data_IF_287987180365
#
_entry.id   IF_287987180365
#
_cell.length_a   1.000
_cell.length_b   1.000
_cell.length_c   1.000
_cell.angle_alpha   90.00
_cell.angle_beta   90.00
_cell.angle_gamma   90.00
#
_symmetry.space_group_name_H-M   'P 1'
#
loop_
_entity.id
_entity.type
_entity.pdbx_description
1 polymer ?
#
# COMPACT_ATOMS: atom_id res chain seq x y z
N UNK A 1 27.95 2.07 -4.22
CA UNK A 1 28.25 3.68 -3.10
C UNK A 1 28.78 2.71 -2.08
N UNK A 2 29.64 3.49 -0.98
CA UNK A 2 30.05 3.45 -0.11
C UNK A 2 28.76 3.64 0.62
N UNK A 3 29.14 3.28 1.91
CA UNK A 3 28.07 3.55 3.39
C UNK A 3 28.16 4.90 3.87
N UNK A 4 29.64 5.50 3.79
CA UNK A 4 29.70 6.66 4.47
C UNK A 4 28.83 7.54 3.38
N UNK A 5 28.97 7.35 2.01
CA UNK A 5 28.38 8.34 0.68
C UNK A 5 26.66 8.14 1.17
N UNK A 6 26.35 7.03 1.84
CA UNK A 6 25.35 7.12 1.50
C UNK A 6 24.46 7.84 2.93
N UNK A 7 25.13 7.63 4.29
CA UNK A 7 24.85 8.55 5.42
C UNK A 7 24.98 9.86 4.61
N UNK A 8 26.06 10.80 4.19
CA UNK A 8 26.13 12.16 3.65
C UNK A 8 24.50 12.13 2.47
N UNK A 9 23.96 11.10 2.12
CA UNK A 9 22.73 11.73 0.89
C UNK A 9 21.52 11.59 2.02
N UNK A 10 21.44 11.07 2.94
CA UNK A 10 20.26 10.79 4.09
C UNK A 10 20.47 11.93 4.62
N UNK A 11 21.54 12.33 5.42
CA UNK A 11 21.64 13.49 6.02
C UNK A 11 21.61 15.25 5.78
N UNK A 12 21.64 14.90 3.83
CA UNK A 12 21.15 16.18 3.26
C UNK A 12 20.12 16.39 2.66
N UNK A 13 19.15 15.00 2.46
CA UNK A 13 17.68 14.96 2.16
C UNK A 13 17.25 15.12 3.39
N UNK A 14 17.35 14.81 4.91
CA UNK A 14 17.05 15.32 5.37
C UNK A 14 17.09 16.72 6.10
N UNK A 15 18.00 17.23 5.61
CA UNK A 15 18.26 18.65 5.88
C UNK A 15 17.50 20.17 5.09
N UNK A 16 16.74 19.12 3.81
CA UNK A 16 16.21 19.61 3.06
C UNK A 16 14.03 19.63 3.17
N UNK A 17 14.15 18.40 4.73
CA UNK A 17 12.98 17.92 4.35
C UNK A 17 12.09 16.96 3.47
N UNK A 18 12.86 16.49 2.94
CA UNK A 18 13.27 14.69 2.58
C UNK A 18 12.75 13.91 2.94
N UNK A 19 11.70 13.41 2.74
CA UNK A 19 11.17 11.98 2.87
C UNK A 19 12.33 10.82 2.42
N UNK A 20 12.69 9.89 3.38
CA UNK A 20 13.62 8.90 2.85
C UNK A 20 13.64 7.42 2.71
N UNK A 21 12.99 7.14 1.64
CA UNK A 21 12.86 5.32 1.64
C UNK A 21 13.86 4.45 1.30
N UNK A 22 14.18 3.28 1.71
CA UNK A 22 15.39 3.20 1.91
C UNK A 22 15.22 1.16 1.25
N UNK A 23 15.82 0.82 0.34
CA UNK A 23 15.74 -0.47 -0.07
C UNK A 23 16.50 -1.21 1.36
N UNK A 24 15.27 -2.08 1.07
CA UNK A 24 15.85 -3.43 2.19
C UNK A 24 16.18 -4.93 1.57
N UNK A 25 16.80 -5.64 2.38
CA UNK A 25 17.07 -7.46 1.54
C UNK A 25 18.20 -7.56 1.12
N UNK A 26 17.98 -8.33 -0.15
CA UNK A 26 18.64 -8.59 -1.52
C UNK A 26 18.66 -7.94 -2.36
N UNK A 27 20.24 -8.30 -3.06
CA UNK A 27 20.24 -7.31 -4.01
C UNK A 27 19.70 -7.15 -5.29
N UNK A 28 19.38 -5.99 -6.31
CA UNK A 28 18.92 -6.08 -6.82
C UNK A 28 19.18 -5.79 -8.37
N UNK A 29 20.73 -6.02 -8.08
CA UNK A 29 21.90 -5.99 -9.39
C UNK A 29 23.02 -6.72 -8.87
N UNK A 30 23.40 -7.36 -10.02
CA UNK A 30 24.96 -8.13 -10.07
C UNK A 30 25.72 -7.47 -9.40
N UNK A 31 26.60 -7.39 -8.47
CA UNK A 31 27.62 -6.24 -7.45
C UNK A 31 26.97 -5.44 -6.30
N UNK A 32 25.93 -5.29 -6.41
CA UNK A 32 25.37 -4.84 -5.14
C UNK A 32 25.50 -5.52 -4.41
N UNK A 33 25.54 -4.87 -3.05
CA UNK A 33 25.65 -5.69 -1.47
C UNK A 33 24.19 -5.89 -1.13
N UNK A 34 23.70 -6.75 -0.25
CA UNK A 34 22.28 -6.92 0.75
C UNK A 34 22.56 -5.67 1.75
N UNK A 35 21.63 -5.94 2.10
CA UNK A 35 21.11 -4.37 2.82
C UNK A 35 20.29 -5.07 3.98
N UNK A 36 20.81 -5.31 5.38
CA UNK A 36 20.23 -5.71 6.30
C UNK A 36 19.63 -5.07 7.67
N UNK A 37 19.32 -5.04 8.55
CA UNK A 37 18.86 -4.15 9.70
C UNK A 37 20.01 -3.57 10.30
N UNK A 38 21.44 -4.10 10.14
CA UNK A 38 22.15 -2.96 11.24
C UNK A 38 22.16 -1.40 10.19
N UNK A 39 22.30 -2.06 8.49
CA UNK A 39 22.38 -0.54 7.76
C UNK A 39 21.54 0.04 7.98
N UNK A 40 20.23 0.16 8.15
CA UNK A 40 19.00 0.03 8.23
C UNK A 40 18.91 1.28 9.62
N UNK A 41 18.75 0.56 10.72
CA UNK A 41 18.88 0.70 11.74
C UNK A 41 19.87 2.00 11.71
N UNK A 42 21.19 1.54 11.27
CA UNK A 42 22.00 2.66 11.18
C UNK A 42 21.70 4.51 10.50
N UNK A 43 21.19 3.78 9.60
CA UNK A 43 20.56 4.99 8.54
C UNK A 43 19.53 6.03 9.39
N UNK A 44 18.47 4.87 9.54
CA UNK A 44 16.88 5.50 10.50
C UNK A 44 16.11 6.08 9.43
N UNK A 45 15.69 5.48 7.92
CA UNK A 45 15.33 5.74 7.30
C UNK A 45 13.94 6.16 7.16
N UNK A 46 13.00 7.21 7.15
CA UNK A 46 11.27 7.10 7.08
C UNK A 46 10.52 6.30 6.91
N UNK A 47 11.46 5.23 6.08
CA UNK A 47 10.05 4.36 5.31
C UNK A 47 11.40 3.43 4.81
N UNK A 48 11.03 2.10 4.90
CA UNK A 48 11.77 0.91 4.63
C UNK A 48 11.13 0.02 3.71
N UNK A 49 11.41 0.41 2.17
CA UNK A 49 10.52 -0.71 1.00
C UNK A 49 10.46 -2.02 1.26
N UNK A 50 9.61 -2.50 0.53
CA UNK A 50 9.26 -3.58 0.13
C UNK A 50 10.13 -4.88 0.99
N UNK A 51 9.82 -4.75 2.32
CA UNK A 51 10.12 -5.61 3.28
C UNK A 51 9.81 -6.92 2.43
N UNK A 52 8.81 -7.70 1.77
CA UNK A 52 9.12 -8.89 1.29
C UNK A 52 9.17 -8.81 -0.04
N UNK A 53 10.02 -8.06 -0.52
CA UNK A 53 10.65 -7.95 -2.06
C UNK A 53 11.05 -9.61 -2.33
N UNK A 54 10.11 -9.87 -3.47
CA UNK A 54 10.41 -11.11 -3.83
C UNK A 54 11.52 -12.48 -3.89
N UNK A 55 12.11 -12.43 -4.86
CA UNK A 55 13.85 -13.48 -4.81
C UNK A 55 15.04 -12.38 -3.84
N UNK A 56 14.58 -10.98 -3.84
CA UNK A 56 15.39 -10.41 -2.71
C UNK A 56 14.71 -10.49 -0.63
N UNK A 57 14.04 -10.82 -0.94
CA UNK A 57 13.07 -10.67 0.33
C UNK A 57 14.13 -11.14 1.88
N UNK A 58 14.05 -10.35 3.09
CA UNK A 58 15.07 -10.77 4.14
C UNK A 58 14.51 -12.25 5.09
N UNK A 59 15.35 -12.79 5.88
CA UNK A 59 14.94 -13.75 6.57
C UNK A 59 13.90 -12.85 7.47
N UNK A 60 13.36 -13.18 8.51
CA UNK A 60 12.14 -13.18 8.94
C UNK A 60 12.53 -12.75 10.23
N UNK A 61 14.29 -12.92 10.94
CA UNK A 61 14.70 -12.50 12.05
C UNK A 61 15.05 -10.93 11.55
N UNK A 62 15.43 -10.58 10.46
CA UNK A 62 15.91 -9.15 9.94
C UNK A 62 14.76 -8.29 10.12
N UNK A 63 13.47 -8.75 9.78
CA UNK A 63 12.21 -8.25 9.95
C UNK A 63 11.78 -7.89 11.13
N UNK A 64 12.31 -9.18 11.92
CA UNK A 64 11.62 -8.57 13.11
C UNK A 64 13.04 -7.26 14.10
N UNK A 65 14.38 -7.47 13.82
CA UNK A 65 14.91 -6.04 14.00
C UNK A 65 14.52 -5.20 13.70
N UNK A 66 13.80 -4.84 12.41
CA UNK A 66 13.74 -3.84 12.00
C UNK A 66 12.91 -3.25 12.66
N UNK A 67 11.03 -3.91 13.13
CA UNK A 67 10.10 -3.70 14.03
C UNK A 67 10.34 -3.17 15.06
N UNK A 68 11.33 -3.96 15.93
CA UNK A 68 11.85 -3.60 17.30
C UNK A 68 12.80 -2.49 17.49
N UNK A 69 13.74 -2.08 16.37
CA UNK A 69 14.71 -0.95 16.15
C UNK A 69 14.38 0.14 15.46
N UNK A 70 13.60 0.48 15.12
CA UNK A 70 13.04 1.32 14.46
C UNK A 70 11.90 2.10 14.32
N UNK A 71 11.71 3.18 14.18
CA UNK A 71 9.99 3.80 14.09
C UNK A 71 9.46 4.12 12.72
N UNK A 72 10.51 3.51 11.77
CA UNK A 72 9.96 3.43 10.24
C UNK A 72 8.85 2.84 9.72
N UNK A 73 8.11 3.61 8.49
CA UNK A 73 7.20 2.94 8.13
C UNK A 73 7.99 1.58 7.38
N UNK A 74 6.81 0.55 7.57
CA UNK A 74 7.37 -0.50 6.57
C UNK A 74 6.69 -1.28 5.48
N UNK A 75 7.18 -1.13 4.34
CA UNK A 75 6.35 -1.56 3.32
C UNK A 75 6.03 -2.90 2.58
N UNK A 76 5.07 -3.54 2.41
CA UNK A 76 4.87 -4.54 1.78
C UNK A 76 4.24 -4.40 0.64
N UNK A 77 4.59 -5.27 -0.32
CA UNK A 77 4.53 -4.76 -1.89
C UNK A 77 3.46 -6.24 -2.63
N UNK A 78 2.96 -5.99 -3.64
CA UNK A 78 1.80 -7.05 -4.21
C UNK A 78 3.06 -7.71 -5.32
N UNK A 79 4.16 -7.17 -5.84
CA UNK A 79 5.12 -7.95 -6.74
C UNK A 79 6.14 -8.94 -5.91
N UNK A 80 5.90 -8.96 -4.69
CA UNK A 80 6.89 -9.48 -3.27
C UNK A 80 6.54 -11.34 -3.43
N UNK A 81 7.27 -11.32 -2.20
CA UNK A 81 7.16 -12.69 -1.83
C UNK A 81 5.53 -12.81 -0.78
N UNK A 82 4.66 -13.51 -1.24
CA UNK A 82 3.46 -13.47 -0.06
C UNK A 82 3.55 -14.30 1.12
N UNK A 83 4.66 -15.48 1.30
CA UNK A 83 4.60 -15.89 2.30
C UNK A 83 5.65 -15.17 3.78
N UNK A 84 6.50 -14.18 2.42
CA UNK A 84 7.06 -13.57 3.58
C UNK A 84 6.61 -11.95 3.99
N UNK A 85 5.33 -11.80 3.20
CA UNK A 85 4.45 -10.62 3.63
C UNK A 85 3.59 -11.60 4.64
N UNK A 86 2.90 -12.27 4.66
CA UNK A 86 2.16 -13.11 5.40
C UNK A 86 2.71 -12.53 6.84
N UNK A 87 3.61 -13.66 6.79
CA UNK A 87 5.27 -13.91 8.05
C UNK A 87 5.21 -12.48 9.04
N UNK A 88 5.56 -11.23 8.12
CA UNK A 88 5.89 -10.06 8.75
C UNK A 88 4.65 -9.10 8.80
N UNK A 89 3.67 -9.35 8.39
CA UNK A 89 1.99 -8.67 8.61
C UNK A 89 2.08 -9.50 9.82
N UNK A 90 1.55 -10.48 10.35
CA UNK A 90 1.39 -10.90 11.62
C UNK A 90 2.31 -10.90 13.13
N UNK A 91 3.71 -10.14 12.65
CA UNK A 91 4.54 -10.29 13.54
C UNK A 91 4.22 -8.83 13.78
N UNK A 92 3.87 -7.82 12.74
CA UNK A 92 3.37 -6.54 12.78
C UNK A 92 2.15 -6.71 14.10
N UNK A 93 1.23 -7.29 13.24
CA UNK A 93 -0.26 -7.45 14.25
C UNK A 93 0.12 -7.39 15.95
N UNK A 94 0.67 -8.97 16.28
CA UNK A 94 1.55 -9.52 17.36
C UNK A 94 1.81 -7.96 18.00
N UNK A 95 2.75 -7.49 17.82
CA UNK A 95 3.27 -6.03 18.39
C UNK A 95 2.66 -5.24 18.60
N UNK A 96 1.14 -4.62 17.98
CA UNK A 96 0.54 -3.68 17.96
C UNK A 96 1.15 -2.43 16.92
N UNK A 97 1.43 -2.76 16.04
CA UNK A 97 2.21 -2.03 15.34
C UNK A 97 1.66 -1.90 13.38
N UNK A 98 0.50 -2.50 13.83
CA UNK A 98 -0.14 -2.45 12.19
C UNK A 98 -0.39 -0.45 11.59
N UNK A 99 -0.04 0.37 12.63
CA UNK A 99 -0.26 1.55 11.71
C UNK A 99 0.79 1.86 10.73
N UNK A 100 2.09 1.45 11.02
CA UNK A 100 3.11 1.35 10.54
C UNK A 100 3.79 0.77 9.41
N UNK A 101 2.67 -0.22 8.64
CA UNK A 101 2.23 -0.95 7.36
C UNK A 101 2.36 -0.24 6.28
N UNK A 102 2.83 -0.24 5.50
CA UNK A 102 2.40 0.25 4.40
C UNK A 102 1.84 -0.67 2.70
N UNK A 103 0.90 -0.75 2.33
CA UNK A 103 0.61 -0.91 1.16
C UNK A 103 1.32 -0.69 -0.33
N UNK A 104 2.27 -1.53 -1.10
CA UNK A 104 2.48 -1.23 -2.41
C UNK A 104 2.69 -2.02 -3.49
N UNK A 105 3.28 -1.63 -4.47
CA UNK A 105 2.86 -2.50 -5.79
C UNK A 105 4.29 -2.77 -6.23
N UNK A 106 5.22 -2.06 -6.09
CA UNK A 106 6.73 -2.13 -6.62
C UNK A 106 6.49 -2.33 -8.50
N UNK A 107 5.64 -1.72 -9.15
CA UNK A 107 5.58 -2.09 -10.27
C UNK A 107 5.89 -0.58 -11.04
N UNK A 108 6.58 -1.43 -12.17
CA UNK A 108 6.54 -2.28 -13.00
C UNK A 108 7.95 -3.44 -12.26
N UNK A 109 8.66 -2.95 -11.58
CA UNK A 109 10.14 -4.17 -11.18
C UNK A 109 9.28 -5.05 -10.66
N UNK A 110 10.16 -6.12 -10.58
CA UNK A 110 9.78 -7.42 -10.18
C UNK A 110 9.05 -8.24 -10.92
N UNK A 111 7.86 -8.47 -10.84
CA UNK A 111 6.69 -9.17 -11.55
C UNK A 111 6.53 -8.43 -12.67
N UNK A 112 6.53 -7.30 -13.28
CA UNK A 112 5.82 -6.34 -13.91
C UNK A 112 4.51 -5.79 -13.53
N UNK A 113 3.77 -5.33 -14.36
CA UNK A 113 2.66 -4.63 -13.91
C UNK A 113 1.37 -5.69 -13.48
N UNK A 114 0.98 -5.46 -12.07
CA UNK A 114 -0.12 -5.93 -11.53
C UNK A 114 -1.44 -5.37 -11.70
N UNK A 115 -2.47 -5.90 -12.44
CA UNK A 115 -3.98 -5.13 -12.37
C UNK A 115 -4.13 -5.38 -11.22
N UNK A 116 -4.90 -4.57 -10.71
CA UNK A 116 -5.10 -4.20 -9.02
C UNK A 116 -4.45 -4.43 -8.22
N UNK A 117 -3.24 -4.64 -8.21
CA UNK A 117 -2.13 -4.78 -7.56
C UNK A 117 -2.47 -4.33 -5.60
N UNK A 118 -2.96 -3.39 -5.47
CA UNK A 118 -3.37 -3.01 -4.17
C UNK A 118 -4.61 -3.25 -4.08
N UNK A 119 -5.24 -3.76 -4.62
CA UNK A 119 -6.80 -3.98 -3.72
C UNK A 119 -6.60 -5.55 -3.98
N UNK A 120 -5.80 -6.71 -4.78
CA UNK A 120 -5.13 -7.57 -4.27
C UNK A 120 -4.09 -8.15 -2.73
N UNK A 121 -3.36 -6.96 -2.81
CA UNK A 121 -2.77 -6.98 -1.71
C UNK A 121 -3.73 -6.35 0.04
N UNK A 122 -4.69 -5.50 -0.37
CA UNK A 122 -5.03 -5.57 0.59
C UNK A 122 -6.46 -6.44 1.05
N UNK A 123 -7.12 -7.36 -0.28
CA UNK A 123 -7.55 -8.64 0.09
C UNK A 123 -6.93 -9.68 0.74
N UNK A 124 -5.64 -9.85 0.01
CA UNK A 124 -4.98 -11.04 0.78
C UNK A 124 -4.65 -10.73 2.49
N UNK A 125 -4.36 -9.68 2.57
CA UNK A 125 -3.74 -9.03 3.87
C UNK A 125 -4.56 -9.30 4.86
N UNK A 126 -6.28 -8.83 4.59
CA UNK A 126 -7.24 -8.82 5.48
C UNK A 126 -7.59 -10.04 5.61
N UNK A 127 -8.26 -10.84 4.51
CA UNK A 127 -8.06 -12.39 4.73
C UNK A 127 -7.31 -13.04 5.27
N UNK A 128 -6.35 -13.06 4.97
CA UNK A 128 -5.39 -14.29 5.09
C UNK A 128 -4.65 -13.98 7.14
N UNK A 129 -4.38 -12.30 7.36
CA UNK A 129 -3.93 -12.15 8.34
C UNK A 129 -4.79 -12.07 9.41
N UNK A 130 -6.67 -11.84 8.52
CA UNK A 130 -7.78 -11.77 10.00
C UNK A 130 -7.40 -10.52 10.52
N UNK A 131 -7.48 -9.55 9.74
CA UNK A 131 -7.31 -7.79 10.13
C UNK A 131 -8.25 -7.34 8.92
N UNK A 132 -9.30 -6.49 10.12
CA UNK A 132 -10.66 -5.82 9.62
C UNK A 132 -9.84 -4.85 8.25
N UNK A 133 -10.73 -5.21 7.45
CA UNK A 133 -10.48 -4.36 6.05
C UNK A 133 -10.34 -2.79 6.08
N UNK A 134 -10.64 -2.21 7.13
CA UNK A 134 -10.87 -0.81 6.93
C UNK A 134 -9.54 -0.51 8.03
N UNK A 135 -8.80 -1.32 7.92
CA UNK A 135 -7.41 -1.31 8.84
C UNK A 135 -6.11 -1.39 7.55
N UNK A 136 -6.59 -2.23 6.71
CA UNK A 136 -5.68 -2.92 5.60
C UNK A 136 -5.94 -2.01 4.54
N UNK A 137 -7.33 -1.41 4.48
CA UNK A 137 -7.65 -0.41 3.53
C UNK A 137 -6.50 1.35 4.13
N UNK A 138 -6.59 1.67 5.55
CA UNK A 138 -5.36 2.61 5.66
C UNK A 138 -4.24 2.24 5.63
N UNK A 139 -4.26 1.25 5.64
CA UNK A 139 -2.13 1.01 5.40
C UNK A 139 -1.76 1.08 3.89
N UNK A 140 -3.02 1.27 2.70
CA UNK A 140 -2.71 1.22 1.47
C UNK A 140 -2.39 2.90 1.14
N UNK A 141 -3.76 3.66 2.40
CA UNK A 141 -4.12 5.06 1.89
C UNK A 141 -3.50 6.05 2.92
N UNK A 142 -4.33 6.15 3.79
CA UNK A 142 -3.86 6.88 5.19
C UNK A 142 -2.85 6.99 5.72
N UNK A 143 -2.22 5.55 5.94
CA UNK A 143 -0.87 5.40 6.61
C UNK A 143 0.23 6.03 5.14
N UNK A 144 0.61 5.71 4.41
CA UNK A 144 1.15 5.75 2.99
C UNK A 144 0.72 7.92 2.86
N UNK A 145 0.09 8.12 2.96
CA UNK A 145 -0.10 9.88 3.10
C UNK A 145 0.40 10.68 4.29
N UNK A 146 0.63 9.89 5.88
CA UNK A 146 1.23 10.42 6.42
C UNK A 146 2.99 9.77 6.46
N UNK A 147 3.21 8.49 5.88
CA UNK A 147 4.34 8.14 5.41
C UNK A 147 5.25 9.60 4.79
N UNK A 148 4.34 9.73 3.08
CA UNK A 148 4.73 10.61 2.32
C UNK A 148 4.58 12.16 2.59
N UNK A 149 4.00 12.48 3.72
CA UNK A 149 3.18 13.68 4.17
C UNK A 149 2.32 14.65 2.94
N UNK A 150 1.60 13.55 2.33
CA UNK A 150 0.44 13.99 1.20
C UNK A 150 -0.83 14.28 1.59
N UNK A 151 -1.29 15.32 0.94
CA UNK A 151 -2.79 16.25 1.48
C UNK A 151 -4.13 15.12 0.86
N UNK A 152 -3.73 13.50 0.63
CA UNK A 152 -4.39 13.04 -0.02
C UNK A 152 -4.99 11.25 0.72
N UNK A 153 -5.29 11.10 0.59
CA UNK A 153 -5.41 9.59 1.30
C UNK A 153 -6.06 8.83 2.79
N UNK A 154 -6.75 10.51 2.74
CA UNK A 154 -7.86 10.49 3.84
C UNK A 154 -9.08 11.20 3.63
N UNK A 155 -10.27 10.81 4.26
CA UNK A 155 -11.65 11.19 4.19
C UNK A 155 -11.46 12.49 5.27
N UNK A 156 -11.02 13.76 4.64
CA UNK A 156 -11.12 14.73 6.40
C UNK A 156 -11.32 15.79 5.15
N UNK A 157 -11.94 16.56 6.15
CA UNK A 157 -12.32 18.10 5.27
C UNK A 157 -10.83 18.79 5.25
N UNK A 158 -11.01 19.75 3.75
CA UNK A 158 -9.89 20.15 3.63
C UNK A 158 -8.44 19.52 2.76
N UNK A 159 -9.04 18.29 2.43
CA UNK A 159 -8.19 17.66 1.63
C UNK A 159 -8.21 17.32 0.34
N UNK A 160 -7.71 16.97 -0.31
CA UNK A 160 -7.80 16.41 -2.21
C UNK A 160 -8.55 15.29 -1.72
N UNK A 161 -9.94 15.56 -2.48
CA UNK A 161 -10.87 14.54 -2.90
C UNK A 161 -10.92 13.17 -4.00
N UNK A 162 -9.86 12.37 -3.56
CA UNK A 162 -9.25 11.08 -4.11
C UNK A 162 -10.16 10.13 -3.74
N UNK A 163 -11.23 9.61 -4.08
CA UNK A 163 -12.15 8.85 -3.65
C UNK A 163 -12.39 7.83 -4.53
N UNK A 164 -12.72 6.42 -4.03
CA UNK A 164 -13.40 5.14 -4.60
C UNK A 164 -14.51 4.92 -3.82
N UNK A 165 -15.75 4.30 -4.16
CA UNK A 165 -16.74 3.41 -3.96
C UNK A 165 -16.39 2.22 -4.12
N UNK A 166 -16.86 1.76 -3.19
CA UNK A 166 -16.36 0.06 -2.98
C UNK A 166 -17.80 -0.20 -2.93
N UNK A 167 -17.97 -1.70 -3.31
CA UNK A 167 -19.28 -2.61 -2.73
C UNK A 167 -18.78 -3.96 -3.08
N UNK A 168 -20.10 -4.85 -2.51
CA UNK A 168 -19.66 -6.24 -2.71
C UNK A 168 -20.24 -6.75 -4.17
N UNK A 169 -19.76 -7.77 -4.58
CA UNK A 169 -20.16 -8.12 -6.24
C UNK A 169 -21.40 -8.19 -6.23
N UNK A 170 -22.41 -8.94 -7.22
CA UNK A 170 -23.27 -9.92 -7.50
C UNK A 170 -22.96 -10.93 -6.79
N UNK A 171 -23.56 -11.63 -6.60
CA UNK A 171 -23.47 -13.50 -5.74
C UNK A 171 -22.56 -13.60 -4.50
N UNK A 172 -21.61 -12.03 -3.97
CA UNK A 172 -20.95 -12.21 -3.22
C UNK A 172 -21.61 -12.63 -1.95
N UNK A 173 -20.84 -13.63 -1.04
CA UNK A 173 -21.42 -13.96 0.42
C UNK A 173 -21.38 -12.48 1.25
N UNK A 174 -20.81 -11.49 1.21
CA UNK A 174 -20.79 -10.33 1.98
C UNK A 174 -21.77 -9.40 1.24
N UNK A 175 -22.02 -8.54 2.62
CA UNK A 175 -23.41 -7.55 2.12
C UNK A 175 -22.91 -6.32 1.60
N UNK A 176 -21.37 -5.90 1.62
CA UNK A 176 -21.00 -4.70 1.09
C UNK A 176 -18.98 -4.81 0.98
N UNK A 177 -18.51 -3.94 0.68
CA UNK A 177 -17.30 -3.82 -0.24
C UNK A 177 -16.23 -4.13 0.81
N UNK A 178 -16.31 -4.20 2.23
CA UNK A 178 -15.42 -4.19 3.16
C UNK A 178 -15.50 -5.55 3.49
N UNK A 179 -16.45 -6.22 3.69
CA UNK A 179 -16.66 -7.79 4.19
C UNK A 179 -16.55 -8.50 2.73
N UNK A 180 -16.45 -8.23 1.81
CA UNK A 180 -16.56 -8.79 0.34
C UNK A 180 -14.36 -8.82 0.38
N UNK A 181 -13.92 -8.07 1.09
CA UNK A 181 -12.12 -8.01 1.23
C UNK A 181 -11.76 -9.21 2.00
N UNK A 182 -12.36 -9.12 3.75
CA UNK A 182 -12.44 -9.87 4.49
C UNK A 182 -12.49 -11.38 4.34
N UNK A 183 -13.53 -11.71 3.36
CA UNK A 183 -14.03 -13.06 2.54
C UNK A 183 -12.87 -13.09 1.75
N UNK A 184 -11.99 -12.50 1.16
CA UNK A 184 -10.78 -12.48 0.58
C UNK A 184 -10.94 -12.72 -1.53
N UNK A 185 -12.07 -11.72 -1.56
CA UNK A 185 -12.42 -11.23 -2.75
C UNK A 185 -12.74 -9.78 -3.21
N UNK A 186 -12.09 -9.49 -4.61
CA UNK A 186 -12.05 -8.28 -4.99
C UNK A 186 -13.30 -7.25 -4.84
N UNK A 187 -13.42 -6.64 -4.16
CA UNK A 187 -14.93 -5.83 -4.13
C UNK A 187 -14.87 -5.12 -5.46
N UNK A 188 -15.99 -5.00 -5.80
CA UNK A 188 -16.84 -4.12 -7.51
C UNK A 188 -16.60 -2.60 -6.79
N UNK A 189 -15.53 -1.97 -7.56
CA UNK A 189 -15.74 -0.27 -7.69
C UNK A 189 -16.50 0.14 -8.57
N UNK A 190 -17.21 0.82 -7.80
CA UNK A 190 -18.81 1.45 -8.18
C UNK A 190 -18.18 3.08 -8.75
N UNK A 191 -17.38 4.30 -8.36
CA UNK A 191 -16.96 5.30 -8.85
C UNK A 191 -15.70 4.96 -8.24
N UNK A 192 -14.93 5.98 -9.46
CA UNK A 192 -13.59 6.79 -9.28
C UNK A 192 -13.64 7.98 -9.34
N UNK A 193 -13.57 8.64 -7.94
CA UNK A 193 -13.23 10.35 -8.15
C UNK A 193 -12.00 10.58 -7.92
N UNK A 194 -11.46 12.38 -8.70
CA UNK A 194 -10.16 12.70 -8.82
C UNK A 194 -9.90 14.21 -8.52
N UNK A 195 -9.77 14.24 -7.46
CA UNK A 195 -9.25 16.02 -7.48
C UNK A 195 -11.32 16.42 -7.18
N UNK A 196 -12.23 15.72 -7.01
CA UNK A 196 -13.68 16.01 -6.58
C UNK A 196 -14.38 15.75 -7.83
N UNK A 197 -13.91 15.57 -9.33
CA UNK A 197 -14.63 15.12 -10.48
C UNK A 197 -14.80 13.72 -10.26
N UNK A 198 -15.93 13.01 -10.61
CA UNK A 198 -16.00 11.89 -11.26
C UNK A 198 -15.40 11.38 -12.64
N UNK A 199 -14.52 10.56 -12.34
CA UNK A 199 -14.09 10.48 -13.88
C UNK A 199 -14.13 8.71 -14.20
N UNK A 200 -14.86 8.01 -13.50
CA UNK A 200 -14.91 6.44 -13.95
C UNK A 200 -16.31 6.19 -12.70
N UNK A 201 -17.50 5.43 -13.48
CA UNK A 201 -18.93 5.05 -12.90
C UNK A 201 -18.21 3.38 -13.51
N UNK A 202 -18.26 2.43 -12.74
CA UNK A 202 -18.27 1.18 -12.98
C UNK A 202 -16.80 0.82 -13.49
N UNK A 203 -15.88 0.30 -12.85
CA UNK A 203 -14.26 -0.23 -13.19
C UNK A 203 -14.38 -1.29 -13.84
N UNK A 204 -14.48 -1.60 -14.77
CA UNK A 204 -14.46 -2.84 -16.03
C UNK A 204 -13.53 -3.96 -15.78
N UNK A 205 -12.50 -4.03 -14.87
CA UNK A 205 -11.64 -4.52 -14.29
C UNK A 205 -11.92 -5.07 -13.01
N UNK A 206 -13.32 -5.05 -12.41
CA UNK A 206 -13.56 -5.61 -11.39
C UNK A 206 -15.47 -5.93 -11.64
N UNK A 207 -15.60 -6.90 -10.51
CA UNK A 207 -16.67 -7.66 -10.60
C UNK A 207 -18.00 -6.65 -10.46
N UNK A 208 -19.19 -6.82 -11.27
CA UNK A 208 -20.54 -5.79 -11.32
C UNK A 208 -20.90 -5.71 -10.35
N UNK A 209 -21.79 -4.77 -9.31
CA UNK A 209 -22.65 -4.97 -8.14
C UNK A 209 -23.72 -3.91 -9.39
N UNK A 210 -24.62 -4.12 -8.49
CA UNK A 210 -26.44 -3.76 -9.08
C UNK A 210 -26.78 -2.27 -7.99
N UNK A 211 -25.70 -2.44 -7.63
CA UNK A 211 -25.97 -0.61 -6.77
C UNK A 211 -25.73 0.44 -7.27
N UNK A 212 -26.70 1.32 -7.37
CA UNK A 212 -26.17 2.70 -7.74
C UNK A 212 -25.18 3.75 -6.87
N UNK A 213 -24.89 4.82 -7.67
CA UNK A 213 -23.95 5.68 -6.99
C UNK A 213 -24.86 7.10 -7.22
N UNK A 214 -24.77 7.66 -5.95
CA UNK A 214 -25.38 9.08 -6.29
C UNK A 214 -24.31 10.53 -5.58
N UNK A 215 -24.34 11.20 -5.89
CA UNK A 215 -23.45 12.16 -5.40
C UNK A 215 -24.32 13.48 -5.47
N UNK A 216 -24.23 14.20 -4.19
CA UNK A 216 -25.46 15.08 -3.92
C UNK A 216 -26.48 14.73 -3.96
N UNK A 217 -26.92 13.62 -3.66
CA UNK A 217 -28.86 13.39 -4.39
C UNK A 217 -28.51 13.12 -5.55
N UNK A 218 -28.03 13.43 -6.53
CA UNK A 218 -28.08 13.44 -7.96
C UNK A 218 -27.03 11.96 -8.64
N UNK A 219 -28.44 10.93 -9.68
CA UNK A 219 -27.27 9.63 -10.35
C UNK A 219 -26.11 9.92 -10.78
N UNK A 220 -24.70 9.84 -10.42
CA UNK A 220 -23.53 10.35 -10.78
C UNK A 220 -23.18 9.86 -11.69
N UNK A 221 -23.02 11.12 -12.37
CA UNK A 221 -22.62 10.78 -14.56
C UNK A 221 -21.23 11.09 -14.54
N UNK A 222 -20.43 10.66 -15.34
CA UNK A 222 -18.98 11.14 -15.33
C UNK A 222 -18.93 11.94 -16.69
N UNK A 223 -18.39 12.74 -16.72
CA UNK A 223 -18.46 13.50 -18.18
C UNK A 223 -17.43 13.10 -18.84
N UNK A 224 -18.31 12.75 -20.20
CA UNK A 224 -17.66 12.11 -21.15
C UNK A 224 -16.97 13.29 -21.88
N UNK A 225 -15.35 13.75 -21.84
CA UNK A 225 -14.43 14.21 -22.90
C UNK A 225 -15.32 14.53 -23.73
N UNK A 226 -15.72 15.36 -24.29
CA UNK A 226 -16.42 15.72 -25.52
C UNK A 226 -15.03 16.24 -26.41
N UNK A 227 -14.40 14.87 -27.36
CA UNK A 227 -13.60 15.91 -28.49
C UNK A 227 -11.93 15.57 -28.38
N UNK A 228 -11.51 14.41 -28.53
CA UNK A 228 -10.32 13.77 -28.83
C UNK A 228 -10.33 12.15 -30.24
#
# INVERSE_FOLDING_TARGET
FEYDDVKKYVDWAREVGMVVPMHFAGRSVPGSARLYADEVLALQPDVVVHINGGPTSAPTHEAERLIDGTKAYLEVICNGNYRTMYDFVLLMKERDQLHRVLIGTDSPVGAGVMPLGIIRTVQFVSSMCEIPAEKVLAMATGSVADAYRLNTGKVEVGREADLIAIDAPLDCYASDGLGCIEFGDVPAIRMIMVDGEVIALRARNTTFSDVEVSVDGKEATYKTREGT
#
